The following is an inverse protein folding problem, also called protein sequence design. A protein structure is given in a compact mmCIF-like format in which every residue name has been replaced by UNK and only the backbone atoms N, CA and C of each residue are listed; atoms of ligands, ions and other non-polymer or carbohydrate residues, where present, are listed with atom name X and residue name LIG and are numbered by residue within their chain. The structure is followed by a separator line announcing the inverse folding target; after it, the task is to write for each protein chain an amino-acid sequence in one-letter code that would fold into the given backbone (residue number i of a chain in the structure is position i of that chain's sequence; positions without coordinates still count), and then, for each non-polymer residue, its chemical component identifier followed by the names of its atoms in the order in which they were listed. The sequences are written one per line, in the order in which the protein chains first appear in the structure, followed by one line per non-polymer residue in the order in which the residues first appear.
data_IF_624007452669
#
_entry.id   IF_624007452669
#
_cell.length_a   1.000
_cell.length_b   1.000
_cell.length_c   1.000
_cell.angle_alpha   90.00
_cell.angle_beta   90.00
_cell.angle_gamma   90.00
#
_symmetry.space_group_name_H-M   'P 1'
#
loop_
_entity.id
_entity.type
_entity.pdbx_description
1 polymer ?
#
# COMPACT_ATOMS: atom_id res chain seq x y z
N UNK A 1 -19.81 -8.67 -6.29
CA UNK A 1 -18.65 -9.47 -5.22
C UNK A 1 -18.28 -9.99 -6.20
N UNK A 2 -16.79 -9.85 -6.36
CA UNK A 2 -15.72 -10.53 -7.22
C UNK A 2 -15.78 -11.76 -7.81
N UNK A 3 -15.87 -11.64 -9.04
CA UNK A 3 -15.38 -12.96 -10.14
C UNK A 3 -14.60 -13.90 -10.10
N UNK A 4 -14.52 -15.26 -10.29
CA UNK A 4 -13.31 -15.90 -10.14
C UNK A 4 -11.94 -15.63 -10.63
N UNK A 5 -11.48 -14.94 -11.28
CA UNK A 5 -10.46 -13.89 -12.16
C UNK A 5 -10.53 -12.81 -11.48
N UNK A 6 -10.98 -11.85 -10.79
CA UNK A 6 -11.02 -10.65 -9.87
C UNK A 6 -10.33 -11.36 -8.64
N UNK A 7 -10.99 -12.40 -7.97
CA UNK A 7 -10.40 -12.91 -7.09
C UNK A 7 -8.84 -13.85 -7.29
N UNK A 8 -8.98 -14.53 -8.07
CA UNK A 8 -7.20 -14.52 -8.15
C UNK A 8 -6.43 -13.47 -8.47
N UNK A 9 -6.84 -12.09 -9.18
CA UNK A 9 -5.75 -10.97 -9.03
C UNK A 9 -5.57 -10.72 -7.72
N UNK A 10 -6.97 -10.51 -6.95
CA UNK A 10 -6.65 -10.17 -5.62
C UNK A 10 -6.15 -10.76 -4.68
N UNK A 11 -6.22 -12.36 -4.74
CA UNK A 11 -4.93 -12.95 -3.93
C UNK A 11 -3.58 -12.95 -4.58
N UNK A 12 -3.18 -12.78 -5.82
CA UNK A 12 -1.92 -12.83 -6.10
C UNK A 12 -1.54 -11.38 -5.67
N UNK A 13 -2.11 -10.21 -6.18
CA UNK A 13 -1.81 -8.99 -5.63
C UNK A 13 -1.04 -9.17 -3.90
N UNK A 14 -1.81 -9.34 -3.32
CA UNK A 14 -1.60 -9.15 -1.50
C UNK A 14 -0.62 -10.79 -1.34
N UNK A 15 -0.52 -11.41 -1.73
CA UNK A 15 0.83 -12.42 -1.67
C UNK A 15 0.53 -13.84 -1.44
N UNK A 16 -0.94 -13.75 -1.34
CA UNK A 16 -1.61 -15.26 -1.26
C UNK A 16 -1.55 -16.11 -1.92
N UNK A 17 -1.73 -16.04 -3.23
CA UNK A 17 -1.23 -16.94 -4.53
C UNK A 17 -0.24 -16.88 -5.54
N UNK A 18 0.38 -17.59 -6.18
CA UNK A 18 1.61 -17.43 -6.54
C UNK A 18 0.80 -17.19 -8.23
N UNK A 19 1.58 -16.68 -9.26
CA UNK A 19 1.29 -16.53 -10.55
C UNK A 19 1.84 -17.79 -11.01
N UNK A 20 0.08 -18.53 -11.88
CA UNK A 20 0.87 -19.36 -12.53
C UNK A 20 -0.13 -20.56 -12.26
N UNK A 21 -0.36 -21.19 -10.98
CA UNK A 21 -1.09 -22.23 -11.09
C UNK A 21 -2.38 -21.95 -10.48
N UNK A 22 -3.45 -22.42 -11.04
CA UNK A 22 -4.81 -21.94 -10.45
C UNK A 22 -5.71 -23.17 -9.79
N UNK A 23 -4.89 -24.15 -9.29
CA UNK A 23 -5.47 -24.93 -9.29
C UNK A 23 -6.75 -24.87 -7.58
N UNK A 24 -7.74 -26.17 -7.82
CA UNK A 24 -9.18 -25.75 -6.83
C UNK A 24 -8.27 -25.68 -5.49
N UNK A 25 -7.14 -26.60 -5.15
CA UNK A 25 -6.68 -26.45 -3.96
C UNK A 25 -6.00 -25.48 -3.31
N UNK A 26 -5.06 -24.68 -4.44
CA UNK A 26 -4.21 -23.39 -4.33
C UNK A 26 -5.40 -22.40 -3.71
N UNK A 27 -6.04 -22.05 -4.47
CA UNK A 27 -7.52 -21.42 -4.39
C UNK A 27 -7.86 -21.37 -3.14
N UNK A 28 -8.29 -22.32 -2.43
CA UNK A 28 -8.62 -22.69 -0.72
C UNK A 28 -7.93 -22.40 0.20
N UNK A 29 -6.54 -22.65 -0.43
CA UNK A 29 -5.51 -22.93 0.51
C UNK A 29 -4.84 -21.18 0.84
N UNK A 30 -5.00 -19.94 -0.45
CA UNK A 30 -5.03 -18.95 -0.28
C UNK A 30 -6.36 -18.66 0.64
N UNK A 31 -7.49 -18.52 0.52
CA UNK A 31 -8.52 -17.96 0.89
C UNK A 31 -8.18 -18.32 2.93
N UNK A 32 -7.67 -19.59 3.53
CA UNK A 32 -7.09 -20.07 4.41
C UNK A 32 -6.19 -19.27 4.98
N UNK A 33 -5.28 -19.61 4.09
CA UNK A 33 -3.97 -17.68 4.38
C UNK A 33 -4.67 -16.74 4.68
N UNK A 34 -5.56 -15.86 4.11
CA UNK A 34 -6.18 -14.60 3.61
C UNK A 34 -6.57 -14.59 5.30
N UNK A 35 -7.75 -15.60 5.52
CA UNK A 35 -8.86 -15.19 6.62
C UNK A 35 -7.84 -15.29 7.61
N UNK A 36 -6.63 -16.70 7.97
CA UNK A 36 -5.71 -16.53 9.10
C UNK A 36 -5.13 -15.14 9.28
N UNK A 37 -4.47 -14.48 8.56
CA UNK A 37 -4.00 -13.49 8.15
C UNK A 37 -4.87 -12.41 9.17
N UNK A 38 -6.25 -11.88 8.50
CA UNK A 38 -6.97 -11.08 8.83
C UNK A 38 -8.17 -11.28 10.39
N UNK A 39 -7.57 -12.26 10.93
CA UNK A 39 -8.03 -13.52 12.23
C UNK A 39 -9.19 -13.83 12.25
N UNK A 40 -9.82 -14.12 10.85
CA UNK A 40 -10.99 -14.68 10.74
C UNK A 40 -10.90 -16.30 10.69
N UNK A 41 -12.26 -17.08 10.78
CA UNK A 41 -12.11 -18.11 10.96
C UNK A 41 -11.42 -19.06 9.35
N UNK A 42 -10.55 -19.76 9.65
CA UNK A 42 -9.87 -20.05 8.38
C UNK A 42 -11.00 -21.60 7.84
N UNK A 43 -12.09 -21.46 7.25
CA UNK A 43 -13.01 -21.97 6.42
C UNK A 43 -12.54 -22.58 5.12
N UNK A 44 -11.45 -21.41 4.60
CA UNK A 44 -11.64 -22.23 3.22
C UNK A 44 -12.30 -21.92 2.25
N UNK A 45 -13.52 -21.27 2.36
CA UNK A 45 -14.18 -20.85 1.53
C UNK A 45 -14.34 -19.56 1.61
N UNK A 46 -15.61 -18.79 0.79
CA UNK A 46 -15.87 -17.69 0.46
C UNK A 46 -17.31 -16.87 1.52
N UNK A 47 -17.03 -17.16 2.76
CA UNK A 47 -18.25 -16.88 3.81
C UNK A 47 -18.09 -15.46 3.64
N UNK A 48 -19.43 -15.13 4.59
CA UNK A 48 -19.63 -14.00 4.44
C UNK A 48 -19.15 -12.64 4.79
N UNK A 49 -18.49 -13.17 5.83
CA UNK A 49 -17.18 -12.39 6.86
C UNK A 49 -16.22 -12.10 5.67
N UNK A 50 -15.44 -13.50 5.12
CA UNK A 50 -14.22 -13.07 4.16
C UNK A 50 -14.48 -12.01 3.03
N UNK A 51 -16.01 -12.27 2.62
CA UNK A 51 -16.36 -11.62 1.31
C UNK A 51 -16.81 -10.07 1.55
N UNK A 52 -17.20 -9.81 2.91
CA UNK A 52 -16.85 -8.99 3.47
C UNK A 52 -15.23 -7.75 3.68
N UNK A 53 -14.51 -8.58 3.48
CA UNK A 53 -13.26 -8.36 3.81
C UNK A 53 -12.63 -7.61 2.73
N UNK A 54 -12.72 -8.79 1.60
CA UNK A 54 -12.50 -8.85 0.24
C UNK A 54 -12.63 -7.41 -0.48
N UNK A 55 -14.37 -6.66 0.05
CA UNK A 55 -14.54 -6.00 -1.21
C UNK A 55 -14.57 -4.33 -0.06
N UNK A 56 -14.20 -4.77 1.36
CA UNK A 56 -13.42 -3.62 2.03
C UNK A 56 -11.76 -2.75 1.17
N UNK A 57 -12.41 -1.44 1.16
CA UNK A 57 -11.40 -0.35 0.81
C UNK A 57 -10.03 -0.72 1.52
N UNK A 58 -8.94 -0.75 1.06
CA UNK A 58 -7.77 -1.16 1.83
C UNK A 58 -6.41 -0.33 0.87
N UNK A 59 -5.24 -0.76 1.83
CA UNK A 59 -4.06 -0.62 1.74
C UNK A 59 -3.78 -1.18 0.35
N UNK A 60 -3.25 -0.93 -1.16
CA UNK A 60 -2.19 -1.55 -1.96
C UNK A 60 -1.43 -2.24 -1.57
N UNK A 61 -0.48 -2.42 -0.38
CA UNK A 61 0.68 -3.15 -0.08
C UNK A 61 0.29 -4.63 0.41
N UNK A 62 0.97 -5.68 -0.66
CA UNK A 62 0.69 -7.32 -0.20
C UNK A 62 0.87 -7.19 1.52
N UNK A 63 -0.29 -8.12 1.80
CA UNK A 63 0.27 -8.85 3.32
C UNK A 63 1.04 -9.79 3.35
N UNK A 64 1.48 -9.94 2.61
CA UNK A 64 2.42 -11.91 2.57
C UNK A 64 4.00 -11.45 1.73
N UNK A 65 5.08 -11.10 2.03
CA UNK A 65 5.97 -10.95 1.12
C UNK A 65 6.66 -12.03 1.56
N UNK A 66 7.23 -12.26 0.15
CA UNK A 66 7.73 -14.00 0.06
C UNK A 66 9.23 -14.16 0.60
N UNK A 67 9.49 -13.36 1.37
CA UNK A 67 10.89 -13.23 1.67
C UNK A 67 11.39 -13.58 2.59
N UNK A 68 12.21 -14.49 3.24
CA UNK A 68 12.40 -15.38 3.91
C UNK A 68 12.33 -14.82 5.86
N UNK A 69 11.37 -13.70 5.96
CA UNK A 69 10.86 -13.69 7.39
C UNK A 69 10.78 -14.20 8.45
N UNK A 70 11.47 -14.67 9.13
CA UNK A 70 11.16 -15.31 10.49
C UNK A 70 10.50 -14.48 11.82
N UNK A 71 8.77 -14.30 11.25
CA UNK A 71 8.14 -13.65 11.84
C UNK A 71 7.03 -14.45 13.00
N UNK A 72 7.70 -13.64 14.35
CA UNK A 72 7.12 -13.69 15.41
C UNK A 72 6.46 -12.34 15.55
N UNK A 73 6.83 -11.43 14.93
CA UNK A 73 6.59 -9.98 14.73
C UNK A 73 5.28 -10.02 13.92
N UNK A 74 4.60 -8.53 14.30
CA UNK A 74 3.41 -8.58 13.88
C UNK A 74 3.67 -6.91 12.89
N UNK A 75 4.65 -7.24 12.09
CA UNK A 75 4.94 -6.00 11.07
C UNK A 75 5.89 -6.84 10.56
N UNK A 76 5.77 -6.78 8.84
CA UNK A 76 6.67 -6.89 7.95
C UNK A 76 7.44 -5.86 6.95
N UNK A 77 8.77 -6.24 7.40
CA UNK A 77 9.53 -5.06 7.03
C UNK A 77 9.63 -5.25 5.39
N UNK A 78 9.86 -4.40 4.45
CA UNK A 78 10.02 -4.21 3.16
C UNK A 78 11.92 -5.09 3.09
N UNK A 79 11.89 -5.68 1.73
CA UNK A 79 13.17 -6.74 1.62
C UNK A 79 14.17 -5.44 1.81
N UNK A 80 15.83 -5.49 2.71
CA UNK A 80 16.48 -5.32 3.36
C UNK A 80 16.20 -3.80 3.58
N UNK A 81 15.47 -3.81 4.67
CA UNK A 81 14.97 -2.72 5.56
C UNK A 81 15.38 -1.13 5.23
N UNK A 82 14.85 -0.67 4.05
CA UNK A 82 14.92 0.32 3.80
C UNK A 82 14.62 1.69 4.87
N UNK A 83 15.18 2.24 4.96
CA UNK A 83 15.18 3.76 5.56
C UNK A 83 16.19 5.14 4.87
N UNK A 84 15.58 6.10 5.87
CA UNK A 84 16.20 7.24 5.02
C UNK A 84 17.33 7.44 6.10
N UNK A 85 18.74 7.36 5.40
CA UNK A 85 19.80 7.80 6.23
C UNK A 85 20.47 8.99 6.51
N UNK A 86 19.75 9.37 6.72
CA UNK A 86 20.08 10.93 7.24
C UNK A 86 20.67 11.07 8.93
N UNK A 87 21.70 12.55 9.08
CA UNK A 87 21.89 12.80 10.49
C UNK A 87 20.17 13.38 11.40
N UNK A 88 20.30 12.61 12.23
CA UNK A 88 19.05 13.18 13.13
C UNK A 88 19.17 14.27 13.94
N UNK A 89 18.16 15.32 14.06
CA UNK A 89 16.84 15.26 13.55
C UNK A 89 17.16 15.33 12.19
N UNK A 90 16.22 14.15 11.10
CA UNK A 90 16.24 14.37 9.78
C UNK A 90 15.46 15.40 9.13
N UNK A 91 15.49 16.20 8.41
CA UNK A 91 14.28 17.23 7.65
C UNK A 91 14.02 16.65 6.19
N UNK A 92 12.76 15.84 5.76
CA UNK A 92 12.89 15.54 4.52
C UNK A 92 11.24 16.29 3.72
N UNK A 93 11.64 16.32 2.54
CA UNK A 93 10.78 17.32 2.00
C UNK A 93 9.65 16.43 1.39
N UNK A 94 8.70 17.16 1.11
CA UNK A 94 7.09 16.52 0.34
C UNK A 94 7.13 17.36 -0.83
N UNK A 95 6.34 17.19 -1.70
CA UNK A 95 6.17 17.49 -3.16
C UNK A 95 4.44 17.29 -3.04
N UNK A 96 3.79 18.24 -4.03
CA UNK A 96 2.40 17.55 -4.79
C UNK A 96 2.63 17.48 -5.80
N UNK A 97 2.28 17.06 -7.35
CA UNK A 97 2.35 17.18 -8.33
C UNK A 97 1.63 18.11 -8.77
N UNK A 98 1.71 18.82 -9.96
CA UNK A 98 0.92 19.31 -10.69
C UNK A 98 -0.31 19.24 -11.56
N UNK A 99 0.46 17.71 -12.25
CA UNK A 99 -0.23 17.20 -13.22
C UNK A 99 -1.18 16.06 -12.97
N UNK A 100 -0.73 15.26 -11.60
CA UNK A 100 -1.41 14.58 -10.91
C UNK A 100 -2.65 14.73 -9.78
N UNK A 101 -3.59 15.76 -10.10
CA UNK A 101 -4.33 16.53 -9.03
C UNK A 101 -5.54 15.76 -8.91
N UNK A 102 -6.34 15.67 -7.67
CA UNK A 102 -7.39 15.28 -8.10
C UNK A 102 -8.82 16.70 -7.59
N UNK A 103 -9.30 16.56 -8.77
CA UNK A 103 -10.70 17.38 -8.65
C UNK A 103 -11.16 17.52 -7.73
N UNK A 104 -11.83 16.67 -7.09
CA UNK A 104 -13.00 16.51 -5.88
C UNK A 104 -12.55 17.38 -4.57
N UNK A 105 -11.48 17.34 -4.68
CA UNK A 105 -11.17 17.96 -2.76
C UNK A 105 -9.98 18.69 -2.96
N UNK A 106 -10.74 20.31 -2.49
CA UNK A 106 -9.50 21.56 -2.73
C UNK A 106 -8.43 21.71 -2.18
N UNK A 107 -7.66 22.04 -2.72
CA UNK A 107 -5.88 21.75 -2.67
C UNK A 107 -5.57 22.39 -1.16
N UNK A 108 -6.30 23.31 -0.74
CA UNK A 108 -5.44 23.54 0.83
C UNK A 108 -6.15 22.15 1.59
N UNK A 109 -7.43 21.65 1.58
CA UNK A 109 -7.80 21.30 2.20
C UNK A 109 -7.11 19.37 2.43
N UNK A 110 -6.50 19.23 0.88
CA UNK A 110 -5.37 18.11 0.87
C UNK A 110 -4.30 18.25 1.35
N UNK A 111 -3.50 19.60 1.24
CA UNK A 111 -2.12 19.92 1.69
C UNK A 111 -2.43 20.17 3.75
N UNK A 112 -3.63 20.36 3.71
CA UNK A 112 -3.95 20.12 5.21
C UNK A 112 -3.77 18.52 5.99
N UNK A 113 -4.51 17.95 5.30
CA UNK A 113 -4.81 16.33 5.46
C UNK A 113 -2.95 16.03 5.65
N UNK A 114 -2.34 15.97 4.75
CA UNK A 114 -0.72 15.93 4.10
C UNK A 114 0.12 16.40 5.48
N UNK A 115 0.16 17.64 5.78
CA UNK A 115 0.81 18.17 6.94
C UNK A 115 -0.11 17.88 8.54
N UNK A 116 -1.03 17.33 8.64
CA UNK A 116 -1.72 16.51 9.81
C UNK A 116 -1.42 15.04 9.77
N UNK A 117 -0.95 14.52 8.97
CA UNK A 117 -0.39 13.58 8.71
C UNK A 117 0.96 13.25 9.02
N UNK A 118 1.98 13.82 8.33
CA UNK A 118 3.00 14.16 8.65
C UNK A 118 3.58 14.40 10.01
N UNK A 119 2.60 15.80 10.47
CA UNK A 119 3.06 15.95 12.07
C UNK A 119 3.08 14.94 13.45
N UNK A 120 1.54 13.67 12.71
CA UNK A 120 1.74 12.70 13.85
C UNK A 120 3.10 12.02 13.33
N UNK A 121 3.64 11.67 12.33
CA UNK A 121 5.51 10.68 12.71
C UNK A 121 5.91 11.87 13.46
N UNK A 122 6.27 13.18 13.05
CA UNK A 122 7.22 13.93 13.69
C UNK A 122 6.95 14.38 15.14
N UNK A 123 5.73 13.73 15.38
CA UNK A 123 5.25 13.91 16.88
C UNK A 123 6.38 12.90 17.99
N UNK A 124 6.51 11.30 17.17
CA UNK A 124 6.86 10.56 17.94
C UNK A 124 8.50 9.93 17.59
N UNK A 125 9.27 10.45 16.34
CA UNK A 125 10.60 10.17 16.10
C UNK A 125 11.17 11.66 15.71
N UNK A 126 12.43 11.36 15.79
CA UNK A 126 12.89 12.83 15.48
C UNK A 126 13.40 13.10 13.72
N UNK A 127 12.10 13.28 13.09
CA UNK A 127 12.08 14.06 11.82
C UNK A 127 11.14 15.48 11.41
N UNK A 128 11.52 16.66 10.73
CA UNK A 128 10.73 17.43 10.21
C UNK A 128 10.32 17.00 8.86
N UNK A 129 9.13 17.08 8.12
CA UNK A 129 8.35 17.47 6.65
C UNK A 129 8.74 18.66 6.73
N UNK A 130 8.44 19.43 5.27
CA UNK A 130 8.82 20.29 4.89
C UNK A 130 8.28 20.24 3.48
N UNK A 131 6.77 20.95 3.38
CA UNK A 131 6.19 21.13 1.93
C UNK A 131 7.90 22.32 1.07
N UNK A 132 7.99 20.99 -0.51
CA UNK A 132 8.79 21.31 -1.19
C UNK A 132 7.90 21.84 -2.35
N UNK A 133 7.93 23.51 -3.07
CA UNK A 133 7.39 23.57 -4.49
C UNK A 133 8.61 23.15 -5.70
N UNK A 134 9.52 22.54 -5.52
CA UNK A 134 10.12 21.52 -6.29
C UNK A 134 9.81 20.22 -5.55
N UNK A 135 8.85 19.98 -6.77
CA UNK A 135 8.13 18.66 -6.76
C UNK A 135 10.00 17.80 -7.37
N UNK A 136 10.56 18.03 -8.39
CA UNK A 136 11.24 17.25 -8.85
C UNK A 136 12.24 16.31 -7.54
N UNK A 137 12.57 17.57 -6.69
CA UNK A 137 13.50 17.16 -5.96
C UNK A 137 13.15 16.58 -4.44
N UNK A 138 12.11 16.31 -4.27
CA UNK A 138 11.14 16.42 -2.79
C UNK A 138 11.91 15.26 -2.61
N UNK A 139 11.86 14.66 -1.09
CA UNK A 139 12.09 13.29 -0.50
C UNK A 139 10.82 12.53 -1.20
N UNK A 140 9.74 13.04 -0.71
CA UNK A 140 8.29 12.43 -0.92
C UNK A 140 7.63 12.96 -1.98
N UNK A 141 7.30 12.42 -3.10
CA UNK A 141 6.00 12.77 -4.40
C UNK A 141 5.14 12.43 -3.99
N UNK A 142 4.11 13.41 -3.72
CA UNK A 142 2.51 13.30 -3.65
C UNK A 142 2.03 13.12 -4.99
N UNK A 143 1.19 12.58 -5.62
CA UNK A 143 -0.03 12.46 -6.73
C UNK A 143 -0.97 11.65 -6.41
N UNK A 144 -1.63 12.03 -7.51
CA UNK A 144 -3.09 11.09 -7.50
C UNK A 144 -3.35 10.87 -8.82
N UNK A 145 -3.73 9.28 -9.19
CA UNK A 145 -3.54 8.64 -10.25
C UNK A 145 -5.03 7.89 -10.05
N UNK A 146 -5.14 6.91 -11.17
CA UNK A 146 -6.12 6.60 -11.77
C UNK A 146 -5.80 5.56 -12.93
N UNK A 147 -6.14 4.31 -12.98
CA UNK A 147 -5.65 2.95 -13.30
C UNK A 147 -4.31 2.48 -13.41
N UNK A 148 -3.29 2.26 -14.66
CA UNK A 148 -1.76 2.27 -14.56
C UNK A 148 -1.86 3.79 -15.03
N UNK A 149 -0.17 3.54 -14.35
CA UNK A 149 0.31 4.56 -13.98
C UNK A 149 1.89 5.15 -13.78
N UNK A 150 2.02 3.45 -14.29
CA UNK A 150 3.80 3.59 -14.95
C UNK A 150 4.93 2.91 -14.20
N UNK A 151 4.09 2.74 -12.79
CA UNK A 151 5.17 2.06 -11.62
C UNK A 151 4.91 0.43 -11.60
N UNK A 152 3.75 -0.39 -12.31
CA UNK A 152 3.68 -1.58 -12.59
C UNK A 152 2.57 -2.27 -10.98
N UNK A 153 2.33 -0.51 -10.33
CA UNK A 153 1.62 -1.03 -9.09
C UNK A 153 -0.10 -0.78 -9.56
N UNK A 154 -0.75 -1.07 -10.57
CA UNK A 154 -2.23 0.01 -11.06
C UNK A 154 -3.39 0.16 -10.17
N UNK A 155 -3.53 1.27 -9.86
CA UNK A 155 -5.41 1.28 -9.27
C UNK A 155 -6.25 0.40 -10.48
N UNK A 156 -7.15 -0.28 -8.97
CA UNK A 156 -8.19 -1.34 -9.37
C UNK A 156 -9.64 -0.72 -9.46
N UNK A 157 -9.77 0.58 -9.20
CA UNK A 157 -10.85 1.51 -9.06
C UNK A 157 -11.51 1.84 -7.69
N UNK A 158 -12.78 2.51 -8.22
CA UNK A 158 -13.64 2.83 -6.63
C UNK A 158 -13.19 1.98 -6.00
N UNK A 159 -13.16 2.35 -4.69
CA UNK A 159 -13.54 1.11 -3.13
C UNK A 159 -12.65 0.00 -3.39
N UNK A 160 -11.59 0.14 -4.45
CA UNK A 160 -10.32 -1.13 -4.70
C UNK A 160 -8.79 -0.50 -3.60
N UNK A 161 -8.04 -0.51 -4.04
CA UNK A 161 -6.88 0.07 -3.48
C UNK A 161 -6.71 1.44 -3.68
N UNK A 162 -6.82 1.86 -2.47
CA UNK A 162 -7.14 3.37 -2.16
C UNK A 162 -5.23 4.60 -2.52
N UNK A 163 -4.02 3.57 -2.15
CA UNK A 163 -3.26 4.24 -2.07
C UNK A 163 -2.56 3.15 -2.10
N UNK A 164 -1.51 3.46 -2.61
CA UNK A 164 0.39 2.50 -2.06
C UNK A 164 1.52 4.11 -1.66
N UNK A 165 3.01 3.29 -1.21
CA UNK A 165 3.69 4.31 -1.13
C UNK A 165 4.89 3.36 -1.13
N UNK A 166 6.17 3.89 -1.91
CA UNK A 166 7.12 3.12 -1.99
C UNK A 166 8.35 3.36 -0.53
N UNK A 167 9.32 2.47 -0.44
CA UNK A 167 9.99 2.46 1.01
C UNK A 167 10.93 3.54 0.88
N UNK A 168 11.59 4.04 1.72
CA UNK A 168 13.05 4.87 1.47
C UNK A 168 14.08 4.50 0.67
N UNK A 169 15.43 4.99 0.26
CA UNK A 169 15.18 5.91 0.13
C UNK A 169 14.45 6.77 -1.65
N UNK A 170 14.65 5.81 -2.72
CA UNK A 170 14.61 5.69 -3.84
C UNK A 170 13.69 5.97 -4.23
N UNK A 171 12.00 6.06 -3.50
CA UNK A 171 10.74 6.52 -3.57
C UNK A 171 10.02 6.05 -5.67
N UNK A 172 11.07 5.36 -6.03
CA UNK A 172 11.01 5.69 -7.20
C UNK A 172 10.18 5.89 -8.38
N UNK A 173 10.41 6.34 -9.60
CA UNK A 173 9.64 5.98 -10.66
C UNK A 173 10.79 5.25 -11.72
N UNK A 174 10.90 4.58 -12.21
CA UNK A 174 11.54 3.81 -13.55
C UNK A 174 11.55 5.14 -14.27
#
# INVERSE_FOLDING_TARGET
MKNRDELKRYFQRFGYLSSGNDSHELIESAIKRYQKTLGLSASGTLDRATVSEINAPRCGVPDVVTAPSRATERYVYFAGKPMWRRNIPMTLTYGFSRENTIASVGREQMRGAFRRAFARWAAVIPVNFEESDDYEFADIKIGFYSGDHGDGESFDGVLGVLAHAFSPESGRYL
#
